data_IF_177245219218
#
_entry.id   IF_177245219218
#
_cell.length_a   1.000
_cell.length_b   1.000
_cell.length_c   1.000
_cell.angle_alpha   90.00
_cell.angle_beta   90.00
_cell.angle_gamma   90.00
#
_symmetry.space_group_name_H-M   'P 1'
#
loop_
_entity.id
_entity.type
_entity.pdbx_description
1 polymer ?
#
# COMPACT_ATOMS: atom_id res chain seq x y z
N UNK A 1 24.42 21.33 -6.38
CA UNK A 1 24.16 22.18 -4.70
C UNK A 1 23.02 21.91 -4.43
N UNK A 2 22.31 20.80 -3.66
CA UNK A 2 21.81 20.24 -2.35
C UNK A 2 20.80 21.03 -2.20
N UNK A 3 19.96 20.07 -2.32
CA UNK A 3 18.29 19.92 -2.04
C UNK A 3 18.73 18.48 -0.90
N UNK A 4 19.11 18.82 0.40
CA UNK A 4 18.83 17.70 1.46
C UNK A 4 17.63 18.13 1.47
N UNK A 5 16.86 17.39 1.86
CA UNK A 5 15.25 16.92 2.06
C UNK A 5 15.55 16.55 3.00
N UNK A 6 15.05 17.11 4.39
CA UNK A 6 14.92 16.50 5.65
C UNK A 6 13.29 15.68 5.98
N UNK A 7 14.03 15.11 6.69
CA UNK A 7 12.91 13.68 6.63
C UNK A 7 11.27 14.28 7.74
N UNK A 8 11.46 15.37 8.07
CA UNK A 8 10.42 15.73 9.02
C UNK A 8 8.82 16.58 8.32
N UNK A 9 7.98 16.17 8.80
CA UNK A 9 6.64 16.42 8.12
C UNK A 9 6.26 15.96 6.60
N UNK A 10 6.14 14.55 6.19
CA UNK A 10 5.34 13.79 5.63
C UNK A 10 3.56 14.45 5.69
N UNK A 11 3.06 15.73 6.00
CA UNK A 11 1.54 15.28 6.08
C UNK A 11 0.97 15.41 4.76
N UNK A 12 0.38 14.28 4.96
CA UNK A 12 -0.23 14.46 3.34
C UNK A 12 -2.19 15.47 3.46
N UNK A 13 -1.36 16.58 2.52
CA UNK A 13 -2.40 17.92 2.85
C UNK A 13 -3.94 17.98 1.77
N UNK A 14 -3.73 17.12 1.01
CA UNK A 14 -5.12 17.21 -0.39
C UNK A 14 -4.98 15.29 -0.35
N UNK A 15 -6.55 15.36 -0.20
CA UNK A 15 -7.14 14.25 -1.27
C UNK A 15 -7.63 14.59 -2.51
N UNK A 16 -6.84 14.36 -3.76
CA UNK A 16 -7.81 14.38 -4.78
C UNK A 16 -8.32 12.90 -5.60
N UNK A 17 -9.57 13.47 -5.43
CA UNK A 17 -10.40 12.45 -6.23
C UNK A 17 -10.59 12.40 -7.69
N UNK A 18 -9.51 11.52 -8.02
CA UNK A 18 -9.25 11.04 -9.51
C UNK A 18 -10.55 10.78 -10.31
N UNK A 19 -10.98 11.10 -11.42
CA UNK A 19 -12.14 10.36 -12.02
C UNK A 19 -11.98 9.07 -12.44
N UNK A 20 -12.59 7.68 -12.52
CA UNK A 20 -11.68 6.41 -12.83
C UNK A 20 -12.10 6.61 -14.41
N UNK A 21 -10.57 6.68 -15.33
CA UNK A 21 -11.06 6.22 -16.64
C UNK A 21 -9.87 4.63 -16.83
N UNK A 22 -11.25 3.70 -16.83
CA UNK A 22 -10.05 1.98 -17.41
C UNK A 22 -9.82 2.37 -18.28
N UNK A 23 -8.03 2.09 -18.41
CA UNK A 23 -7.48 1.55 -19.87
C UNK A 23 -7.58 0.43 -19.74
N UNK A 24 -8.47 -0.35 -20.82
CA UNK A 24 -8.16 -2.30 -21.01
C UNK A 24 -6.38 -2.07 -21.46
N UNK A 25 -6.28 -3.24 -20.81
CA UNK A 25 -4.87 -3.55 -20.49
C UNK A 25 -4.93 -5.04 -21.63
N UNK A 26 -4.26 -5.64 -22.45
CA UNK A 26 -4.09 -6.97 -22.84
C UNK A 26 -3.56 -8.07 -21.42
N UNK A 27 -4.06 -8.62 -20.89
CA UNK A 27 -4.10 -9.64 -20.24
C UNK A 27 -3.16 -11.05 -20.94
N UNK A 28 -1.77 -11.27 -20.48
CA UNK A 28 -1.63 -12.59 -20.18
C UNK A 28 -2.26 -13.48 -19.50
N UNK A 29 -3.18 -14.78 -19.99
CA UNK A 29 -3.86 -15.72 -19.15
C UNK A 29 -2.97 -16.55 -18.21
N UNK A 30 -1.86 -16.82 -18.63
CA UNK A 30 -0.97 -18.07 -17.42
C UNK A 30 -0.39 -17.43 -16.84
N UNK A 31 0.14 -18.07 -16.01
CA UNK A 31 1.30 -17.50 -15.33
C UNK A 31 2.46 -17.77 -15.59
N UNK A 32 3.17 -16.19 -16.11
CA UNK A 32 4.54 -16.25 -16.35
C UNK A 32 5.70 -16.92 -15.76
N UNK A 33 6.30 -18.14 -15.85
CA UNK A 33 6.94 -18.85 -14.71
C UNK A 33 8.15 -17.56 -14.91
N UNK A 34 8.34 -17.16 -13.27
CA UNK A 34 9.91 -16.08 -13.63
C UNK A 34 11.15 -17.21 -13.73
N UNK A 35 11.19 -18.41 -14.66
CA UNK A 35 11.93 -18.99 -14.79
C UNK A 35 12.14 -19.13 -16.77
N UNK A 36 12.66 -20.52 -16.83
CA UNK A 36 12.67 -20.65 -18.61
C UNK A 36 11.12 -20.82 -19.17
N UNK A 37 11.78 -19.64 -20.22
CA UNK A 37 10.05 -19.68 -20.84
C UNK A 37 9.47 -21.28 -21.58
N UNK A 38 8.68 -21.21 -21.71
CA UNK A 38 7.49 -22.42 -22.57
C UNK A 38 7.33 -21.82 -24.00
N UNK A 39 7.08 -22.32 -24.87
CA UNK A 39 7.14 -21.53 -25.88
C UNK A 39 5.74 -21.43 -26.66
N UNK A 40 4.80 -21.81 -26.29
CA UNK A 40 3.13 -21.46 -26.64
C UNK A 40 2.10 -21.14 -25.94
N UNK A 41 1.89 -19.91 -26.49
CA UNK A 41 0.72 -19.16 -25.81
C UNK A 41 -0.12 -18.03 -26.54
N UNK A 42 -0.98 -19.16 -27.34
CA UNK A 42 -2.27 -18.53 -28.07
C UNK A 42 -3.36 -18.54 -27.04
N UNK A 43 -3.67 -17.10 -26.12
CA UNK A 43 -5.02 -17.01 -25.71
C UNK A 43 -5.28 -15.75 -25.59
N UNK A 44 -6.41 -15.26 -26.22
CA UNK A 44 -6.83 -13.90 -26.37
C UNK A 44 -7.83 -13.95 -25.72
N UNK A 45 -7.79 -13.37 -24.40
CA UNK A 45 -8.82 -12.80 -23.68
C UNK A 45 -9.51 -11.24 -23.20
N UNK A 46 -10.42 -10.91 -22.73
CA UNK A 46 -10.74 -9.78 -22.20
C UNK A 46 -10.12 -8.78 -22.01
N UNK A 47 -10.08 -7.61 -21.84
CA UNK A 47 -9.24 -6.45 -21.61
C UNK A 47 -9.12 -6.28 -19.88
N UNK A 48 -8.00 -6.47 -19.33
CA UNK A 48 -8.04 -6.38 -17.98
C UNK A 48 -7.48 -4.74 -17.44
N UNK A 49 -8.30 -4.33 -16.67
CA UNK A 49 -7.93 -2.84 -16.59
C UNK A 49 -7.78 -3.35 -14.64
N UNK A 50 -6.75 -2.83 -14.35
CA UNK A 50 -6.08 -1.98 -12.78
C UNK A 50 -7.43 -1.89 -12.11
N UNK A 51 -7.60 -0.64 -12.26
CA UNK A 51 -8.77 -0.38 -11.63
C UNK A 51 -10.23 -1.32 -11.22
N UNK A 52 -10.37 -1.99 -12.16
CA UNK A 52 -11.49 -2.77 -12.03
C UNK A 52 -11.24 -4.33 -11.33
N UNK A 53 -10.04 -4.74 -11.13
CA UNK A 53 -9.74 -6.02 -10.38
C UNK A 53 -9.04 -5.65 -9.25
N UNK A 54 -8.61 -4.63 -8.53
CA UNK A 54 -8.00 -3.98 -7.43
C UNK A 54 -8.85 -3.39 -6.87
N UNK A 55 -9.64 -2.33 -7.05
CA UNK A 55 -10.25 -1.45 -6.42
C UNK A 55 -12.16 -2.10 -6.65
N UNK A 56 -11.97 -2.45 -5.41
CA UNK A 56 -13.37 -3.04 -4.93
C UNK A 56 -14.66 -1.60 -4.56
N UNK A 57 -13.97 -0.78 -3.65
CA UNK A 57 -14.74 0.22 -3.55
C UNK A 57 -14.39 1.71 -3.95
N UNK A 58 -14.44 1.91 -5.08
CA UNK A 58 -13.86 3.61 -5.05
C UNK A 58 -13.93 4.44 -4.80
N UNK A 59 -14.97 4.27 -4.08
CA UNK A 59 -15.44 5.89 -3.27
C UNK A 59 -14.78 5.85 -1.64
N UNK A 60 -14.07 4.90 -1.62
CA UNK A 60 -13.36 4.55 -0.35
C UNK A 60 -11.76 4.00 -0.72
N UNK A 61 -11.61 3.63 -1.50
CA UNK A 61 -10.09 3.49 -1.98
C UNK A 61 -9.73 4.32 -2.11
N UNK A 62 -7.95 4.37 -1.71
CA UNK A 62 -6.84 5.92 -1.95
C UNK A 62 -5.60 5.24 -2.14
N UNK A 63 -4.28 5.91 -3.07
CA UNK A 63 -3.49 5.69 -3.11
C UNK A 63 -2.55 6.59 -2.56
N UNK A 64 -1.80 5.81 -1.29
CA UNK A 64 -0.59 6.33 -1.00
C UNK A 64 0.91 6.07 -1.18
N UNK A 65 1.75 7.56 -1.31
CA UNK A 65 2.83 7.08 -1.84
C UNK A 65 3.73 7.14 -0.27
N UNK A 66 4.85 5.51 0.05
CA UNK A 66 5.56 5.31 1.14
C UNK A 66 6.24 6.16 1.33
N UNK A 67 7.07 6.84 2.15
CA UNK A 67 7.77 7.40 2.86
C UNK A 67 8.56 6.54 4.01
N UNK A 68 9.42 5.60 3.99
CA UNK A 68 10.20 5.42 4.33
C UNK A 68 10.59 3.80 4.68
N UNK A 69 11.40 3.56 5.51
CA UNK A 69 11.64 1.75 5.00
C UNK A 69 11.63 0.74 6.05
N UNK A 70 10.32 1.31 7.14
CA UNK A 70 9.88 0.59 8.20
C UNK A 70 8.94 -0.55 7.68
N UNK A 71 8.58 -1.01 6.68
CA UNK A 71 7.96 -2.00 6.13
C UNK A 71 8.51 -3.00 4.90
N UNK A 72 9.53 -2.86 5.03
CA UNK A 72 10.76 -3.54 4.08
C UNK A 72 10.48 -5.17 4.08
N UNK A 73 10.03 -5.46 5.14
CA UNK A 73 10.17 -7.32 5.54
C UNK A 73 8.70 -7.49 5.14
N UNK A 74 7.58 -6.63 4.60
CA UNK A 74 6.32 -6.64 4.10
C UNK A 74 6.55 -6.78 2.18
N UNK A 75 7.85 -6.28 2.02
CA UNK A 75 8.25 -6.10 1.17
C UNK A 75 7.63 -4.51 0.18
N UNK A 76 7.45 -3.84 1.19
CA UNK A 76 6.79 -2.41 1.13
C UNK A 76 8.13 -1.54 1.22
N UNK A 77 8.39 -0.90 0.23
CA UNK A 77 9.88 0.04 0.16
C UNK A 77 9.35 1.69 -0.13
N UNK A 78 10.29 2.70 0.24
CA UNK A 78 10.50 3.68 0.17
C UNK A 78 9.33 4.30 -1.19
N UNK A 79 8.73 4.76 -1.46
CA UNK A 79 8.65 5.06 -3.19
C UNK A 79 7.37 4.29 -3.66
N UNK A 80 6.94 3.47 -2.72
CA UNK A 80 6.22 2.64 -2.93
C UNK A 80 4.72 3.57 -3.07
N UNK A 81 3.67 2.88 -4.40
CA UNK A 81 1.91 3.05 -4.20
C UNK A 81 1.08 1.85 -3.57
N UNK A 82 0.63 2.12 -2.18
CA UNK A 82 -0.08 1.51 -1.41
C UNK A 82 -1.91 1.27 -2.23
N UNK A 83 -2.71 0.65 -2.10
CA UNK A 83 -3.78 0.72 -2.04
C UNK A 83 -4.64 0.83 -1.20
N UNK A 84 -5.25 1.52 -0.70
CA UNK A 84 -5.49 1.32 0.65
C UNK A 84 -7.41 2.22 0.69
N UNK A 85 -7.64 1.03 1.49
CA UNK A 85 -9.53 0.70 1.70
C UNK A 85 -9.93 1.24 2.87
N UNK A 86 -10.70 1.90 2.83
CA UNK A 86 -11.84 2.65 4.52
C UNK A 86 -12.76 1.76 4.63
N UNK A 87 -13.31 1.27 3.34
CA UNK A 87 -14.53 0.54 4.13
C UNK A 87 -14.34 -0.90 4.49
N UNK A 88 -12.89 -1.72 4.77
CA UNK A 88 -12.53 -2.98 5.17
C UNK A 88 -12.93 -2.38 6.23
N UNK A 89 -12.81 -3.74 7.31
CA UNK A 89 -12.69 -3.96 8.54
C UNK A 89 -11.37 -4.29 9.46
N UNK A 90 -10.19 -3.38 9.48
CA UNK A 90 -9.21 -4.32 10.05
C UNK A 90 -8.72 -5.71 10.90
N UNK A 91 -8.34 -6.36 10.18
CA UNK A 91 -8.45 -7.59 10.85
C UNK A 91 -6.72 -8.19 11.50
N UNK A 92 -6.66 -9.02 12.35
CA UNK A 92 -5.23 -9.36 12.37
C UNK A 92 -3.78 -9.87 11.86
N UNK A 93 -3.25 -9.85 11.77
CA UNK A 93 -1.88 -9.83 10.35
C UNK A 93 -2.13 -8.55 9.40
N UNK A 94 -3.24 -8.05 9.26
CA UNK A 94 -3.50 -6.98 7.73
C UNK A 94 -2.59 -5.49 8.19
N UNK A 95 -1.47 -4.98 6.63
CA UNK A 95 -1.17 -3.89 6.87
C UNK A 95 -2.46 -3.15 6.78
N UNK A 96 -1.96 -2.27 7.39
CA UNK A 96 -3.17 -1.17 7.86
C UNK A 96 -2.32 0.39 8.06
N UNK A 97 -2.92 1.80 7.48
CA UNK A 97 -2.96 3.07 7.43
C UNK A 97 -3.01 3.37 8.94
N UNK A 98 -2.94 3.53 9.56
CA UNK A 98 -3.14 4.69 11.22
C UNK A 98 -2.62 5.88 11.03
N UNK A 99 -3.33 6.71 12.16
CA UNK A 99 -3.32 7.83 12.24
C UNK A 99 -2.35 7.96 13.43
N UNK A 100 -1.11 8.46 14.04
CA UNK A 100 -0.34 8.25 15.02
C UNK A 100 -0.30 9.29 16.23
N UNK A 101 -0.47 10.46 16.60
CA UNK A 101 -0.68 12.05 16.81
C UNK A 101 -0.74 12.64 15.74
N UNK A 102 -1.25 12.53 15.16
CA UNK A 102 -2.03 13.34 13.81
C UNK A 102 -0.92 12.83 12.80
N UNK A 103 -0.25 11.95 12.39
CA UNK A 103 0.91 11.68 11.37
C UNK A 103 0.40 10.30 10.89
N UNK A 104 0.22 10.21 9.81
CA UNK A 104 0.04 8.84 8.91
C UNK A 104 1.10 8.07 9.04
N UNK A 105 1.05 6.50 9.46
CA UNK A 105 1.95 5.67 9.31
C UNK A 105 1.54 4.27 9.04
N UNK A 106 2.36 3.72 8.12
CA UNK A 106 2.30 2.67 7.51
C UNK A 106 3.00 1.14 8.95
N UNK A 107 1.59 0.49 9.49
CA UNK A 107 2.38 -0.72 10.25
C UNK A 107 1.18 -1.88 10.18
N UNK A 108 2.00 -3.06 10.54
CA UNK A 108 1.44 -4.14 10.37
C UNK A 108 0.03 -4.50 11.58
N UNK A 109 -1.13 -4.20 11.18
CA UNK A 109 -1.72 -4.57 12.85
C UNK A 109 -1.62 -6.04 13.53
N UNK A 110 -1.39 -6.17 14.56
CA UNK A 110 -1.33 -7.51 15.33
C UNK A 110 -1.98 -7.20 16.81
N UNK A 111 -2.93 -8.91 17.37
CA UNK A 111 -2.95 -8.70 18.36
C UNK A 111 -2.22 -9.31 19.30
N UNK A 112 -1.87 -8.62 20.22
CA UNK A 112 -1.30 -9.41 21.48
C UNK A 112 -1.93 -9.07 22.63
N UNK A 113 -2.05 -10.85 23.04
CA UNK A 113 -3.05 -10.92 24.53
C UNK A 113 -4.33 -10.01 24.09
N UNK A 114 -4.71 -10.16 23.79
CA UNK A 114 -6.20 -9.35 23.31
C UNK A 114 -6.38 -8.02 22.70
N UNK A 115 -5.01 -7.40 22.82
CA UNK A 115 -4.87 -6.09 22.56
C UNK A 115 -4.71 -5.35 20.73
N UNK A 116 -4.84 -4.53 20.54
CA UNK A 116 -3.75 -4.22 19.01
C UNK A 116 -2.67 -3.68 19.32
N UNK A 117 -1.53 -4.08 18.43
CA UNK A 117 -0.60 -3.76 18.22
C UNK A 117 0.43 -2.94 17.03
N UNK A 118 0.78 -1.99 16.61
CA UNK A 118 1.17 -1.84 15.47
C UNK A 118 3.07 -2.41 15.39
N UNK A 119 2.99 -3.17 14.33
CA UNK A 119 4.12 -3.91 13.92
C UNK A 119 4.67 -2.69 13.39
N UNK A 120 6.28 -2.93 13.16
CA UNK A 120 6.95 -2.64 11.86
C UNK A 120 8.04 -3.91 11.45
N UNK A 121 7.79 -4.09 10.37
CA UNK A 121 8.29 -5.26 9.53
C UNK A 121 9.88 -5.02 9.21
N UNK A 122 10.55 -3.79 10.19
CA UNK A 122 11.89 -3.59 10.25
C UNK A 122 12.43 -3.84 11.34
N UNK A 123 12.95 -4.63 11.63
CA UNK A 123 14.34 -4.35 13.37
C UNK A 123 14.07 -3.17 13.80
N UNK A 124 14.76 -2.24 12.92
CA UNK A 124 15.12 -0.86 13.58
C UNK A 124 14.32 0.04 13.90
N UNK A 125 12.44 -0.21 13.89
CA UNK A 125 11.65 0.05 14.20
C UNK A 125 11.19 -0.28 15.34
N UNK A 126 10.82 0.02 16.51
CA UNK A 126 10.21 -0.81 17.59
C UNK A 126 8.41 -0.71 17.56
N UNK A 127 8.13 -1.59 18.41
CA UNK A 127 6.43 -2.08 17.88
C UNK A 127 5.94 -1.24 18.96
N UNK A 128 4.81 -0.70 18.60
CA UNK A 128 3.87 0.55 19.30
C UNK A 128 2.56 0.10 19.73
N UNK A 129 2.76 -0.41 20.76
CA UNK A 129 1.47 -0.60 21.57
C UNK A 129 0.45 0.65 22.25
N UNK A 130 -0.82 0.31 21.01
CA UNK A 130 -1.58 2.15 21.92
C UNK A 130 -1.75 1.52 23.50
N UNK A 131 -1.79 3.00 24.20
CA UNK A 131 -2.08 2.86 25.53
C UNK A 131 -3.26 3.19 25.64
N UNK A 132 -4.27 2.76 26.77
CA UNK A 132 -5.72 2.79 26.68
C UNK A 132 -6.45 4.13 26.50
N UNK A 133 -5.18 5.39 26.43
CA UNK A 133 -5.54 6.84 26.37
C UNK A 133 -4.79 7.10 25.15
N UNK A 134 -4.17 6.57 24.28
CA UNK A 134 -3.70 6.94 23.20
C UNK A 134 -4.38 7.01 21.52
N UNK A 135 -4.40 8.13 21.10
CA UNK A 135 -5.44 8.47 19.89
C UNK A 135 -4.53 7.89 18.97
N UNK A 136 -4.85 6.17 18.53
CA UNK A 136 -4.47 5.51 17.24
C UNK A 136 -5.90 5.48 16.60
N UNK A 137 -5.99 5.74 15.82
CA UNK A 137 -6.90 5.72 14.17
C UNK A 137 -6.35 5.29 13.16
N UNK A 138 -6.91 3.74 13.06
CA UNK A 138 -6.56 3.24 11.77
C UNK A 138 -7.49 3.58 10.81
N UNK A 139 -7.07 4.30 9.97
CA UNK A 139 -7.03 4.80 8.62
C UNK A 139 -7.96 4.30 7.49
N UNK A 140 -7.02 2.90 7.23
CA UNK A 140 -7.74 2.46 6.15
C UNK A 140 -6.92 0.92 5.98
N UNK A 141 -7.37 -0.14 5.17
CA UNK A 141 -6.26 -1.60 5.20
C UNK A 141 -6.00 -1.39 3.95
N UNK A 142 -4.80 -1.97 3.94
CA UNK A 142 -3.80 -1.60 2.84
C UNK A 142 -4.30 -3.06 1.97
N UNK A 143 -4.53 -3.41 0.87
CA UNK A 143 -5.45 -4.51 -0.45
C UNK A 143 -4.19 -4.73 -1.09
N UNK A 144 -3.08 -3.67 -1.59
CA UNK A 144 -1.89 -4.17 -2.31
C UNK A 144 -1.12 -2.97 -2.33
N UNK A 145 0.50 -3.39 -2.28
CA UNK A 145 1.31 -2.25 -2.86
C UNK A 145 1.82 -2.78 -4.12
N UNK A 146 2.11 -1.49 -5.23
CA UNK A 146 2.80 -1.16 -6.26
C UNK A 146 4.60 -0.98 -6.05
N UNK A 147 5.94 -1.70 -6.49
CA UNK A 147 6.71 -1.56 -6.67
C UNK A 147 7.65 -1.00 -7.76
N UNK A 148 7.50 0.28 -8.24
CA UNK A 148 7.74 0.27 -9.56
C UNK A 148 9.03 0.19 -10.34
N UNK A 149 9.17 -1.50 -11.01
CA UNK A 149 10.49 -1.60 -11.48
C UNK A 149 11.68 -0.59 -12.27
N UNK A 150 10.76 0.69 -12.75
CA UNK A 150 11.37 1.07 -13.89
C UNK A 150 10.77 2.73 -13.22
N UNK A 151 11.25 3.83 -13.25
CA UNK A 151 11.01 5.31 -13.26
C UNK A 151 9.91 5.54 -14.48
N UNK A 152 8.85 5.97 -13.94
CA UNK A 152 7.29 5.85 -14.86
C UNK A 152 8.15 7.36 -14.90
N UNK A 153 8.13 7.61 -16.19
CA UNK A 153 8.00 9.25 -16.70
C UNK A 153 6.97 9.70 -17.19
N UNK A 154 6.32 10.46 -15.71
CA UNK A 154 5.22 10.82 -15.52
C UNK A 154 4.90 12.04 -16.79
N UNK A 155 3.94 11.98 -17.68
CA UNK A 155 3.88 13.29 -19.01
C UNK A 155 2.83 14.38 -18.39
#
# INVERSE_FOLDING_TARGET
MSRDCAPEACTARSVVHARPDPRPVPIVTEMVAAGFPSPALDGWEEGFSLDAHVIEHPEYTFIVTVAGDSMEGAGIFHGDWLVVDRSLTPEDGDVVVAVLDGELTVKRLLSRDGRPMLHAENPRYPDFVPSEHGDVVIWGVVTGSFHPQRRLRRK
#
